data_IF_729991409421
#
_entry.id   IF_729991409421
#
_cell.length_a   1.000
_cell.length_b   1.000
_cell.length_c   1.000
_cell.angle_alpha   90.00
_cell.angle_beta   90.00
_cell.angle_gamma   90.00
#
_symmetry.space_group_name_H-M   'P 1'
#
loop_
_entity.id
_entity.type
_entity.pdbx_description
1 polymer ?
#
# COMPACT_ATOMS: atom_id res chain seq x y z
N UNK A 1 2.59 21.60 16.59
CA UNK A 1 2.84 21.93 15.09
C UNK A 1 1.08 21.62 14.45
N UNK A 2 1.01 23.28 14.06
CA UNK A 2 -0.75 22.89 13.99
C UNK A 2 -0.55 23.31 11.72
N UNK A 3 -1.10 22.61 11.20
CA UNK A 3 -0.91 23.41 9.94
C UNK A 3 -2.87 22.62 9.18
N UNK A 4 -3.47 23.95 9.14
CA UNK A 4 -4.43 23.17 8.80
C UNK A 4 -4.82 22.92 7.77
N UNK A 5 -3.92 23.16 6.41
CA UNK A 5 -4.30 23.04 5.28
C UNK A 5 -3.90 21.38 5.10
N UNK A 6 -3.04 20.72 5.74
CA UNK A 6 -2.96 19.40 6.52
C UNK A 6 -4.07 18.89 6.69
N UNK A 7 -4.58 19.78 7.77
CA UNK A 7 -5.77 18.93 8.63
C UNK A 7 -7.23 18.83 7.48
N UNK A 8 -7.24 20.04 6.49
CA UNK A 8 -8.28 20.37 6.00
C UNK A 8 -8.20 18.83 5.10
N UNK A 9 -6.86 18.71 4.24
CA UNK A 9 -6.41 17.83 3.57
C UNK A 9 -6.99 16.58 4.05
N UNK A 10 -6.45 15.76 5.53
CA UNK A 10 -6.91 14.56 6.08
C UNK A 10 -8.32 14.71 6.48
N UNK A 11 -9.14 15.81 6.34
CA UNK A 11 -10.58 15.61 6.90
C UNK A 11 -11.13 15.53 5.13
N UNK A 12 -10.74 16.38 4.24
CA UNK A 12 -11.33 15.16 2.92
C UNK A 12 -10.89 13.85 2.82
N UNK A 13 -9.70 13.53 2.79
CA UNK A 13 -9.42 11.95 2.59
C UNK A 13 -10.14 11.47 2.94
N UNK A 14 -10.69 11.60 4.49
CA UNK A 14 -11.54 10.35 5.44
C UNK A 14 -13.19 10.00 4.87
N UNK A 15 -13.39 11.51 4.26
CA UNK A 15 -14.55 11.16 3.22
C UNK A 15 -14.99 10.22 2.69
N UNK A 16 -13.32 9.47 1.76
CA UNK A 16 -13.40 8.76 1.18
C UNK A 16 -12.75 7.65 1.98
N UNK A 17 -12.40 7.16 3.12
CA UNK A 17 -11.77 6.52 3.80
C UNK A 17 -10.67 6.25 3.59
N UNK A 18 -10.06 7.26 3.21
CA UNK A 18 -8.66 7.49 2.52
C UNK A 18 -7.71 8.37 3.82
N UNK A 19 -6.41 7.57 3.76
CA UNK A 19 -5.59 8.32 5.25
C UNK A 19 -4.24 8.36 4.33
N UNK A 20 -3.14 9.40 5.04
CA UNK A 20 -2.14 9.74 4.98
C UNK A 20 -1.14 8.74 5.86
N UNK A 21 -0.47 8.22 5.02
CA UNK A 21 0.91 7.48 5.99
C UNK A 21 1.89 7.87 5.67
N UNK A 22 2.95 7.54 6.23
CA UNK A 22 4.60 7.62 5.73
C UNK A 22 5.40 6.28 5.85
N UNK A 23 5.28 6.11 4.00
CA UNK A 23 6.13 4.60 3.71
C UNK A 23 7.51 5.17 4.25
N UNK A 24 8.10 4.01 5.02
CA UNK A 24 9.36 3.76 5.75
C UNK A 24 10.13 2.41 5.82
N UNK A 25 11.18 2.44 6.15
CA UNK A 25 11.86 1.08 6.63
C UNK A 25 12.51 1.48 7.81
N UNK A 26 12.92 0.94 8.49
CA UNK A 26 13.64 0.91 10.02
C UNK A 26 15.32 0.43 9.43
N UNK A 27 16.71 1.39 9.78
CA UNK A 27 17.68 0.46 9.86
C UNK A 27 17.99 -0.60 10.59
N UNK A 28 18.20 -1.37 9.78
CA UNK A 28 18.74 -2.43 10.43
C UNK A 28 19.65 -2.50 11.40
N UNK A 29 20.74 -1.47 11.63
CA UNK A 29 21.86 -1.90 12.40
C UNK A 29 21.34 -0.75 13.53
N UNK A 30 20.31 0.38 13.44
CA UNK A 30 20.57 1.42 14.24
C UNK A 30 18.96 1.25 14.94
N UNK A 31 18.28 0.39 14.32
CA UNK A 31 16.57 0.68 14.33
C UNK A 31 15.72 2.01 13.50
N UNK A 32 16.96 3.20 13.54
CA UNK A 32 16.28 4.29 13.21
C UNK A 32 15.92 4.62 11.85
N UNK A 33 14.58 5.38 12.06
CA UNK A 33 13.85 5.46 11.03
C UNK A 33 14.10 6.13 9.25
N UNK A 34 14.07 5.53 8.11
CA UNK A 34 14.76 5.71 6.90
C UNK A 34 13.43 5.55 6.53
N UNK A 35 13.30 6.81 5.40
CA UNK A 35 11.88 7.29 4.25
C UNK A 35 12.65 5.48 3.51
N UNK A 36 11.47 5.40 2.79
CA UNK A 36 11.47 4.18 1.75
C UNK A 36 11.78 4.82 0.95
N UNK A 37 13.17 3.97 0.06
CA UNK A 37 14.00 4.16 -1.37
C UNK A 37 12.94 4.28 -2.29
N UNK A 38 13.86 5.17 -3.18
CA UNK A 38 13.62 5.34 -4.33
C UNK A 38 13.19 3.90 -5.17
N UNK A 39 12.21 3.31 -5.92
CA UNK A 39 12.47 2.49 -6.89
C UNK A 39 11.94 0.80 -5.87
N UNK A 40 11.89 1.47 -4.54
CA UNK A 40 10.82 0.32 -3.49
C UNK A 40 9.69 0.41 -3.22
N UNK A 41 8.88 -1.11 -3.11
CA UNK A 41 7.86 -1.21 -2.91
C UNK A 41 7.55 -1.34 -1.67
N UNK A 42 6.77 -1.13 -0.46
CA UNK A 42 6.05 -1.85 0.54
C UNK A 42 5.12 -3.08 -0.68
N UNK A 43 5.33 -4.35 -0.09
CA UNK A 43 4.50 -5.46 -0.46
C UNK A 43 3.34 -6.13 0.70
N UNK A 44 2.41 -5.80 0.89
CA UNK A 44 1.63 -6.87 1.42
C UNK A 44 1.07 -8.25 1.03
N UNK A 45 1.64 -9.37 2.11
CA UNK A 45 0.93 -10.51 1.09
C UNK A 45 0.65 -11.32 2.35
N UNK A 46 -0.44 -11.85 2.21
CA UNK A 46 -0.63 -13.11 3.33
C UNK A 46 -0.45 -12.78 4.84
N UNK A 47 -0.56 -11.14 5.36
CA UNK A 47 -1.33 -10.30 6.31
C UNK A 47 0.95 -10.56 6.60
N UNK A 48 1.65 -10.51 5.69
CA UNK A 48 3.12 -10.47 5.71
C UNK A 48 3.57 -8.84 5.14
N UNK A 49 4.72 -8.09 5.56
CA UNK A 49 4.67 -6.80 4.99
C UNK A 49 6.44 -7.37 4.71
N UNK A 50 7.14 -6.88 3.20
CA UNK A 50 8.11 -6.92 3.21
C UNK A 50 8.60 -6.11 1.34
N UNK A 51 9.69 -5.62 1.37
CA UNK A 51 10.32 -4.36 0.65
C UNK A 51 10.47 -5.01 -0.60
N UNK A 52 10.52 -4.52 -1.80
CA UNK A 52 10.15 -5.51 -3.06
C UNK A 52 10.98 -4.21 -4.05
N UNK A 53 11.61 -4.05 -4.92
CA UNK A 53 11.78 -3.59 -6.01
C UNK A 53 10.63 -2.96 -7.25
N UNK A 54 9.96 -2.20 -7.76
CA UNK A 54 9.21 -2.08 -8.21
C UNK A 54 9.16 -2.68 -9.54
N UNK A 55 10.42 -2.61 -10.32
CA UNK A 55 10.58 -3.33 -11.26
C UNK A 55 9.95 -4.69 -11.10
N UNK A 56 10.17 -5.41 -10.15
CA UNK A 56 9.28 -6.59 -10.19
C UNK A 56 8.28 -6.64 -10.37
N UNK A 57 7.61 -5.90 -9.84
CA UNK A 57 5.79 -5.77 -9.50
C UNK A 57 5.17 -4.89 -10.61
N UNK A 58 5.77 -3.85 -11.08
CA UNK A 58 5.02 -2.79 -12.10
C UNK A 58 4.21 -3.49 -13.40
N UNK A 59 4.92 -4.77 -13.55
CA UNK A 59 4.26 -5.62 -15.04
C UNK A 59 3.12 -6.88 -14.48
N UNK A 60 2.90 -6.69 -12.99
CA UNK A 60 2.36 -7.79 -12.42
C UNK A 60 0.67 -7.40 -11.71
N UNK A 61 0.33 -6.77 -12.36
CA UNK A 61 -1.22 -6.03 -12.10
C UNK A 61 -2.26 -7.32 -12.21
N UNK A 62 -2.34 -7.80 -12.70
CA UNK A 62 -3.11 -9.26 -12.45
C UNK A 62 -2.81 -9.91 -10.89
N UNK A 63 -1.83 -9.23 -10.48
CA UNK A 63 -1.21 -10.08 -8.83
C UNK A 63 -1.40 -9.32 -7.83
N UNK A 64 -0.70 -8.18 -8.07
CA UNK A 64 -1.18 -6.92 -7.44
C UNK A 64 -1.75 -5.94 -7.37
N UNK A 65 -2.50 -5.21 -6.38
CA UNK A 65 -3.56 -4.21 -6.62
C UNK A 65 -2.61 -2.63 -5.39
N UNK A 66 -2.35 -1.48 -6.09
CA UNK A 66 -1.91 -0.36 -5.47
C UNK A 66 -2.86 -0.31 -4.49
N UNK A 67 -2.37 0.46 -2.91
CA UNK A 67 -3.25 0.84 -1.89
C UNK A 67 -2.59 1.87 -1.51
N UNK A 68 -1.54 2.45 -2.09
CA UNK A 68 -0.83 3.27 -1.80
C UNK A 68 0.26 4.15 -2.74
N UNK A 69 -0.05 5.86 -2.94
CA UNK A 69 0.90 6.08 -3.82
C UNK A 69 1.50 7.69 -2.88
N UNK A 70 2.97 7.85 -3.26
CA UNK A 70 3.25 9.44 -2.79
C UNK A 70 3.47 10.25 -4.02
N UNK A 71 3.87 11.22 -3.83
CA UNK A 71 3.79 12.55 -4.81
C UNK A 71 5.85 12.62 -5.19
N UNK A 72 6.13 12.18 -6.22
CA UNK A 72 7.24 12.38 -6.90
C UNK A 72 7.54 12.78 -7.95
N UNK A 73 8.66 13.76 -8.56
CA UNK A 73 8.51 14.51 -9.81
C UNK A 73 6.98 14.94 -10.35
N UNK A 74 6.67 15.59 -9.75
CA UNK A 74 5.28 15.89 -10.38
C UNK A 74 3.98 15.28 -10.59
N UNK A 75 4.10 13.65 -9.97
CA UNK A 75 3.20 12.96 -10.25
C UNK A 75 2.40 11.57 -9.05
N UNK A 76 1.54 11.26 -8.95
CA UNK A 76 1.72 10.29 -7.92
C UNK A 76 2.50 8.59 -8.37
N UNK A 77 3.39 8.69 -7.71
CA UNK A 77 3.84 7.26 -7.78
C UNK A 77 3.73 6.19 -7.03
N UNK A 78 3.49 5.01 -7.09
CA UNK A 78 3.08 3.72 -6.15
C UNK A 78 4.14 3.73 -5.41
N UNK A 79 3.78 4.08 -4.01
CA UNK A 79 4.15 2.95 -2.78
C UNK A 79 4.20 2.02 -1.92
N UNK A 80 2.71 1.60 -2.02
CA UNK A 80 2.78 0.11 -1.72
C UNK A 80 1.81 -0.56 -2.32
N UNK A 81 1.85 -2.00 -2.47
CA UNK A 81 0.42 -2.58 -3.15
C UNK A 81 0.48 -4.40 -1.90
N UNK A 82 -0.82 -4.36 -2.46
CA UNK A 82 -1.50 -6.06 -1.57
C UNK A 82 -1.53 -6.97 -2.86
N UNK A 83 -1.05 -7.54 -2.48
CA UNK A 83 -0.98 -9.49 -3.49
C UNK A 83 -2.92 -9.96 -2.84
N UNK A 84 -3.11 -10.13 -4.28
CA UNK A 84 -4.62 -10.45 -4.79
C UNK A 84 -4.30 -12.07 -4.24
N UNK A 85 -4.69 -12.61 -3.05
CA UNK A 85 -4.55 -14.15 -3.29
C UNK A 85 -6.06 -14.48 -3.97
N UNK A 86 -5.77 -15.76 -4.67
CA UNK A 86 -7.41 -16.20 -5.32
C UNK A 86 -8.33 -17.49 -4.65
N UNK A 87 -7.29 -18.11 -3.93
CA UNK A 87 -7.90 -19.18 -3.30
C UNK A 87 -8.53 -19.05 -2.22
N UNK A 88 -10.15 -19.69 -2.23
CA UNK A 88 -10.46 -20.09 -1.54
C UNK A 88 -10.73 -21.44 -1.69
N UNK A 89 -9.32 -21.84 -0.66
CA UNK A 89 -9.79 -23.35 0.05
C UNK A 89 -11.05 -23.73 0.81
N UNK A 90 -11.94 -25.05 0.91
CA UNK A 90 -12.77 -24.84 1.64
C UNK A 90 -12.94 -24.69 3.26
N UNK A 91 -11.66 -24.19 3.47
CA UNK A 91 -11.37 -24.36 5.14
C UNK A 91 -11.41 -22.88 5.72
N UNK A 92 -11.74 -21.33 4.91
CA UNK A 92 -11.10 -20.09 5.71
C UNK A 92 -12.45 -19.67 6.44
N UNK A 93 -12.72 -19.39 7.68
CA UNK A 93 -14.00 -18.73 8.22
C UNK A 93 -13.55 -17.44 7.41
N UNK A 94 -14.54 -17.34 7.06
CA UNK A 94 -14.55 -15.52 6.67
C UNK A 94 -14.05 -14.40 7.54
N UNK A 95 -13.29 -13.46 7.62
CA UNK A 95 -13.17 -12.29 7.80
C UNK A 95 -13.06 -11.17 6.94
N UNK A 96 -14.36 -10.39 6.70
CA UNK A 96 -14.21 -9.50 4.99
C UNK A 96 -13.61 -8.15 5.10
N UNK A 97 -12.57 -8.19 4.48
CA UNK A 97 -11.93 -7.12 3.77
C UNK A 97 -12.18 -7.49 2.78
N UNK A 98 -13.28 -7.12 1.91
CA UNK A 98 -13.97 -7.18 0.59
C UNK A 98 -12.78 -6.55 -0.28
N UNK A 99 -11.16 -7.07 -0.22
CA UNK A 99 -10.63 -6.65 -1.84
C UNK A 99 -11.55 -7.86 -3.17
N UNK A 100 -12.19 -8.25 -3.04
CA UNK A 100 -12.74 -9.18 -3.66
C UNK A 100 -13.20 -8.23 -5.26
N UNK A 101 -12.40 -8.79 -6.18
CA UNK A 101 -12.95 -8.20 -7.48
C UNK A 101 -14.15 -9.24 -8.07
N UNK A 102 -15.18 -8.68 -8.65
CA UNK A 102 -16.61 -9.34 -9.05
C UNK A 102 -16.18 -9.88 -10.62
N UNK A 103 -16.32 -11.10 -10.84
CA UNK A 103 -16.06 -11.98 -12.58
C UNK A 103 -17.06 -11.03 -13.10
N UNK A 104 -16.68 -10.32 -14.38
CA UNK A 104 -17.32 -10.24 -14.93
C UNK A 104 -17.72 -11.40 -16.41
N UNK A 105 -19.03 -11.50 -16.02
CA UNK A 105 -19.59 -12.67 -16.68
C UNK A 105 -19.82 -12.40 -18.53
#
# INVERSE_FOLDING_TARGET
MQLPDVQEMLRRLSEHHLGIFMPHMHDEASGEFQPLPEGILQVESGLDVSFRAALEIVNQTNRFLPVAWTWQAGAPALSAVCEMVWDEGPGGRGRNADHKMKKRI
#
